data_IF_530772118127
#
_entry.id   IF_530772118127
#
_cell.length_a   1.000
_cell.length_b   1.000
_cell.length_c   1.000
_cell.angle_alpha   90.00
_cell.angle_beta   90.00
_cell.angle_gamma   90.00
#
_symmetry.space_group_name_H-M   'P 1'
#
loop_
_entity.id
_entity.type
_entity.pdbx_description
1 polymer ?
#
# COMPACT_ATOMS: atom_id res chain seq x y z
N UNK A 1 9.77 30.09 -24.67
CA UNK A 1 10.14 31.00 -25.24
C UNK A 1 9.53 32.60 -24.90
N UNK A 2 8.26 33.03 -25.80
CA UNK A 2 7.63 33.63 -25.44
C UNK A 2 7.34 34.24 -24.12
N UNK A 3 7.04 33.24 -23.16
CA UNK A 3 7.15 33.88 -21.37
C UNK A 3 8.37 33.97 -20.89
N UNK A 4 9.01 33.94 -21.47
CA UNK A 4 10.64 34.22 -20.72
C UNK A 4 11.28 35.29 -21.82
N UNK A 5 11.09 35.78 -23.41
CA UNK A 5 10.59 37.18 -23.87
C UNK A 5 9.73 38.24 -23.17
N UNK A 6 8.60 37.91 -22.60
CA UNK A 6 8.24 38.79 -22.12
C UNK A 6 8.80 39.21 -20.60
N UNK A 7 8.98 38.30 -20.09
CA UNK A 7 9.29 38.90 -18.45
C UNK A 7 10.93 39.38 -18.49
N UNK A 8 11.55 39.57 -19.65
CA UNK A 8 12.94 40.19 -19.92
C UNK A 8 12.19 41.61 -20.31
N UNK A 9 11.49 41.60 -20.83
CA UNK A 9 10.91 43.01 -22.14
C UNK A 9 10.05 43.88 -20.71
N UNK A 10 9.71 43.06 -19.57
CA UNK A 10 8.46 44.11 -18.75
C UNK A 10 9.90 44.56 -17.76
N UNK A 11 11.13 43.90 -17.57
CA UNK A 11 11.94 44.93 -17.05
C UNK A 11 12.52 45.99 -18.14
N UNK A 12 11.99 46.28 -18.64
CA UNK A 12 12.85 47.65 -19.66
C UNK A 12 11.49 48.37 -20.15
N UNK A 13 10.35 47.72 -19.85
CA UNK A 13 9.42 48.55 -20.65
C UNK A 13 7.82 48.46 -19.38
N UNK A 14 7.50 49.38 -18.81
CA UNK A 14 6.51 49.11 -17.72
C UNK A 14 5.38 48.67 -18.37
N UNK A 15 4.93 48.84 -19.60
CA UNK A 15 3.85 48.94 -20.70
C UNK A 15 3.46 47.28 -20.33
N UNK A 16 4.55 46.58 -20.57
CA UNK A 16 4.42 45.27 -20.99
C UNK A 16 4.15 44.34 -19.59
N UNK A 17 4.67 45.28 -18.03
CA UNK A 17 4.25 44.37 -16.91
C UNK A 17 2.91 44.00 -16.65
N UNK A 18 1.47 44.88 -17.04
CA UNK A 18 0.38 44.61 -17.28
C UNK A 18 0.17 42.87 -18.01
N UNK A 19 0.52 43.18 -18.97
CA UNK A 19 0.58 41.58 -20.26
C UNK A 19 1.42 40.72 -19.45
N UNK A 20 2.38 40.80 -18.84
CA UNK A 20 2.97 39.57 -18.40
C UNK A 20 2.34 39.50 -16.48
N UNK A 21 1.80 40.16 -15.89
CA UNK A 21 0.83 40.04 -15.25
C UNK A 21 -0.37 39.19 -15.63
N UNK A 22 -0.94 39.78 -16.39
CA UNK A 22 -1.86 38.56 -17.04
C UNK A 22 -1.70 37.13 -17.78
N UNK A 23 -0.40 37.33 -18.16
CA UNK A 23 -0.28 35.63 -18.47
C UNK A 23 0.25 34.81 -17.40
N UNK A 24 0.80 35.66 -16.85
CA UNK A 24 1.16 34.70 -14.96
C UNK A 24 -0.20 34.32 -14.57
N UNK A 25 -1.48 34.89 -14.47
CA UNK A 25 -2.25 35.00 -13.97
C UNK A 25 -2.99 33.63 -14.68
N UNK A 26 -3.10 33.86 -16.00
CA UNK A 26 -3.86 32.86 -17.05
C UNK A 26 -3.10 31.63 -16.91
N UNK A 27 -1.65 31.36 -16.98
CA UNK A 27 -0.72 30.57 -16.65
C UNK A 27 -1.18 29.89 -14.96
N UNK A 28 -1.20 30.76 -14.39
CA UNK A 28 -1.53 29.73 -13.05
C UNK A 28 -3.00 29.13 -13.07
N UNK A 29 -4.01 29.74 -13.02
CA UNK A 29 -5.59 29.51 -13.10
C UNK A 29 -5.55 28.10 -14.32
N UNK A 30 -4.54 27.57 -15.60
CA UNK A 30 -4.61 26.79 -16.58
C UNK A 30 -3.59 25.72 -15.05
N UNK A 31 -3.30 25.60 -15.00
CA UNK A 31 -2.23 24.67 -14.08
C UNK A 31 -3.07 24.27 -13.07
N UNK A 32 -3.50 25.29 -12.50
CA UNK A 32 -4.11 24.64 -10.88
C UNK A 32 -5.41 23.65 -11.43
N UNK A 33 -5.79 24.25 -12.79
CA UNK A 33 -6.72 23.60 -13.52
C UNK A 33 -6.57 21.95 -13.71
N UNK A 34 -5.52 22.08 -13.90
CA UNK A 34 -4.31 20.68 -14.65
C UNK A 34 -4.45 19.74 -12.97
N UNK A 35 -4.35 20.11 -12.07
CA UNK A 35 -4.17 19.51 -10.83
C UNK A 35 -5.33 19.12 -9.91
N UNK A 36 -6.35 19.80 -10.46
CA UNK A 36 -8.13 19.78 -9.55
C UNK A 36 -8.36 18.23 -10.06
N UNK A 37 -7.98 17.26 -10.48
CA UNK A 37 -8.41 15.99 -10.87
C UNK A 37 -7.55 14.87 -9.95
N UNK A 38 -6.58 15.77 -9.31
CA UNK A 38 -5.99 14.75 -8.71
C UNK A 38 -6.31 13.93 -7.55
N UNK A 39 -7.08 14.56 -6.61
CA UNK A 39 -7.86 13.56 -5.77
C UNK A 39 -8.65 12.82 -6.03
N UNK A 40 -9.96 13.28 -7.02
CA UNK A 40 -10.80 12.13 -7.36
C UNK A 40 -9.78 10.84 -8.44
N UNK A 41 -8.59 11.05 -8.90
CA UNK A 41 -8.12 10.04 -9.59
C UNK A 41 -7.20 9.16 -8.76
N UNK A 42 -6.28 9.87 -7.43
CA UNK A 42 -5.92 9.11 -6.51
C UNK A 42 -6.89 7.82 -5.72
N UNK A 43 -8.14 8.50 -5.45
CA UNK A 43 -9.38 7.79 -4.74
C UNK A 43 -10.10 6.99 -5.27
N UNK A 44 -10.26 6.89 -6.79
CA UNK A 44 -10.24 5.86 -7.43
C UNK A 44 -9.13 4.95 -7.86
N UNK A 45 -8.12 5.04 -7.39
CA UNK A 45 -6.78 4.12 -7.89
C UNK A 45 -6.61 4.60 -9.62
N UNK A 46 -6.93 5.53 -9.88
CA UNK A 46 -5.91 5.69 -11.72
C UNK A 46 -5.03 5.75 -11.87
N UNK A 47 -3.73 4.77 -11.23
CA UNK A 47 -2.48 5.03 -10.98
C UNK A 47 -1.95 5.75 -12.69
N UNK A 48 -2.41 5.63 -13.83
CA UNK A 48 -1.92 5.56 -14.98
C UNK A 48 -2.25 7.22 -15.55
N UNK A 49 -3.56 7.88 -14.72
CA UNK A 49 -3.76 9.25 -15.27
C UNK A 49 -2.73 9.95 -14.32
N UNK A 50 -2.85 9.35 -12.91
CA UNK A 50 -2.05 10.26 -11.60
C UNK A 50 -0.28 10.30 -12.50
N UNK A 51 -0.27 8.98 -12.87
CA UNK A 51 0.99 8.90 -13.37
C UNK A 51 1.97 10.53 -14.66
N UNK A 52 0.66 10.13 -15.50
CA UNK A 52 0.72 11.37 -16.82
C UNK A 52 0.18 12.78 -16.03
N UNK A 53 -0.12 13.01 -15.05
CA UNK A 53 -0.66 14.24 -14.83
C UNK A 53 1.04 14.45 -13.86
N UNK A 54 1.69 14.26 -13.27
CA UNK A 54 2.93 13.94 -12.63
C UNK A 54 4.03 14.43 -13.40
N UNK A 55 3.81 13.52 -14.61
CA UNK A 55 5.15 13.87 -15.96
C UNK A 55 4.25 15.31 -16.43
N UNK A 56 3.20 15.32 -16.70
CA UNK A 56 2.76 16.46 -17.08
C UNK A 56 3.48 18.02 -16.33
N UNK A 57 3.18 17.95 -14.98
CA UNK A 57 3.86 18.44 -14.23
C UNK A 57 5.10 18.86 -14.10
N UNK A 58 5.80 17.19 -14.27
CA UNK A 58 7.46 17.51 -14.31
C UNK A 58 7.42 18.40 -15.35
N UNK A 59 7.42 18.07 -16.52
CA UNK A 59 7.30 18.74 -17.77
C UNK A 59 7.26 20.13 -17.98
N UNK A 60 6.42 20.29 -17.00
CA UNK A 60 6.13 22.08 -17.09
C UNK A 60 6.97 23.25 -16.15
N UNK A 61 7.56 21.82 -14.85
CA UNK A 61 8.16 22.58 -14.00
C UNK A 61 9.93 24.02 -14.63
N UNK A 62 10.66 23.29 -15.45
CA UNK A 62 11.64 24.27 -15.68
C UNK A 62 11.01 25.52 -16.40
N UNK A 63 9.88 25.00 -16.88
CA UNK A 63 9.49 26.16 -17.81
C UNK A 63 8.82 27.34 -17.38
N UNK A 64 7.75 27.02 -15.90
CA UNK A 64 6.93 27.70 -15.14
C UNK A 64 7.61 28.13 -14.00
N UNK A 65 8.16 27.49 -13.29
CA UNK A 65 8.48 27.74 -11.76
C UNK A 65 9.36 29.11 -11.81
N UNK A 66 10.01 29.68 -12.88
CA UNK A 66 10.25 31.32 -12.87
C UNK A 66 9.35 31.80 -12.89
N UNK A 67 8.38 31.16 -13.58
CA UNK A 67 7.25 32.86 -13.49
C UNK A 67 5.85 32.44 -12.94
N UNK A 68 5.61 31.22 -11.77
CA UNK A 68 4.83 30.72 -11.18
C UNK A 68 5.10 30.46 -9.32
N UNK A 69 6.48 31.49 -9.56
CA UNK A 69 6.92 31.30 -8.03
C UNK A 69 6.87 30.25 -6.97
N UNK A 70 7.18 28.98 -7.86
CA UNK A 70 7.52 28.21 -7.11
C UNK A 70 6.39 26.88 -6.85
N UNK A 71 5.43 28.10 -7.59
CA UNK A 71 3.99 27.31 -7.48
C UNK A 71 3.93 25.77 -7.94
N UNK A 72 4.76 25.25 -8.82
CA UNK A 72 4.46 24.71 -10.01
C UNK A 72 5.57 23.43 -8.64
N UNK A 73 6.23 23.43 -8.54
CA UNK A 73 7.15 22.85 -7.35
C UNK A 73 6.02 22.48 -6.48
N UNK A 74 5.65 23.22 -5.80
CA UNK A 74 4.73 23.00 -4.45
C UNK A 74 3.46 22.29 -5.08
N UNK A 75 3.03 22.42 -6.17
CA UNK A 75 1.73 21.44 -6.67
C UNK A 75 2.18 19.99 -6.94
N UNK A 76 3.53 19.66 -7.55
CA UNK A 76 4.15 18.70 -7.85
C UNK A 76 4.36 18.13 -6.09
N UNK A 77 5.32 18.78 -5.21
CA UNK A 77 4.91 17.91 -4.25
C UNK A 77 3.52 17.33 -3.20
N UNK A 78 3.08 18.30 -3.38
CA UNK A 78 1.46 17.79 -3.33
C UNK A 78 0.76 16.39 -3.49
N UNK A 79 0.85 16.58 -5.20
CA UNK A 79 0.23 15.23 -5.45
C UNK A 79 0.90 14.55 -5.46
N UNK A 80 2.30 14.44 -5.31
CA UNK A 80 3.10 13.20 -4.75
C UNK A 80 2.78 12.61 -3.22
N UNK A 81 2.50 14.03 -2.31
CA UNK A 81 2.37 13.41 -1.12
C UNK A 81 1.01 12.76 -0.77
N UNK A 82 0.07 13.15 -1.61
CA UNK A 82 -1.17 13.04 -1.08
C UNK A 82 -1.33 11.32 -1.69
N UNK A 83 -0.64 11.06 -2.51
CA UNK A 83 -0.83 9.88 -3.10
C UNK A 83 0.02 9.06 -2.28
N UNK A 84 1.06 9.17 -1.63
CA UNK A 84 1.82 8.58 -0.80
C UNK A 84 1.33 8.30 0.24
N UNK A 85 0.21 9.41 0.95
CA UNK A 85 -0.35 9.54 2.17
C UNK A 85 -1.84 8.77 1.72
N UNK A 86 -2.46 8.57 1.12
CA UNK A 86 -3.23 7.38 0.46
C UNK A 86 -3.17 6.18 0.49
N UNK A 87 -1.61 5.81 -0.32
CA UNK A 87 -1.24 4.23 0.52
C UNK A 87 -0.95 4.09 1.65
N UNK A 88 -0.59 4.91 2.17
CA UNK A 88 -0.09 4.54 3.28
C UNK A 88 -1.59 3.81 4.47
N UNK A 89 -2.54 5.32 3.97
CA UNK A 89 -3.88 5.05 4.68
C UNK A 89 -4.25 3.49 4.11
N UNK A 90 -3.99 3.13 3.52
CA UNK A 90 -4.44 1.46 2.95
C UNK A 90 -3.58 0.44 4.00
N UNK A 91 -2.27 1.04 4.25
CA UNK A 91 -2.03 -0.34 4.95
C UNK A 91 -2.35 -0.22 6.49
N UNK A 92 -2.28 1.19 6.80
CA UNK A 92 -3.16 1.65 8.39
C UNK A 92 -4.31 1.01 8.74
N UNK A 93 -5.15 0.93 7.48
CA UNK A 93 -6.28 0.39 7.57
C UNK A 93 -6.51 -0.77 7.89
N UNK A 94 -5.70 -1.63 6.68
CA UNK A 94 -5.08 -2.52 7.05
C UNK A 94 -4.77 -3.71 8.46
N UNK A 95 -4.18 -2.96 8.83
CA UNK A 95 -3.07 -2.74 10.69
C UNK A 95 -4.43 -3.30 11.55
N UNK A 96 -5.01 -2.09 11.59
CA UNK A 96 -6.54 -2.41 12.35
C UNK A 96 -6.60 -3.86 12.67
N UNK A 97 -7.38 -4.48 11.57
CA UNK A 97 -7.86 -5.85 11.57
C UNK A 97 -6.49 -6.96 11.88
N UNK A 98 -5.69 -6.64 10.95
CA UNK A 98 -4.43 -7.45 11.63
C UNK A 98 -3.85 -7.68 13.08
N UNK A 99 -4.18 -6.61 13.65
CA UNK A 99 -3.91 -7.06 15.30
C UNK A 99 -5.33 -8.16 16.12
N UNK A 100 -6.16 -8.31 15.48
CA UNK A 100 -7.45 -8.89 15.95
C UNK A 100 -6.81 -10.37 16.04
N UNK A 101 -7.83 -11.33 16.81
CA UNK A 101 -7.69 -12.92 17.06
C UNK A 101 -8.00 -13.45 16.00
N UNK A 102 -9.05 -12.69 14.83
CA UNK A 102 -9.32 -13.72 13.67
C UNK A 102 -10.19 -12.29 12.75
N UNK A 103 -10.38 -12.55 11.57
CA UNK A 103 -10.63 -11.85 10.59
C UNK A 103 -11.59 -12.21 10.27
N UNK A 104 -13.08 -11.22 9.62
CA UNK A 104 -14.28 -11.94 9.34
C UNK A 104 -14.26 -11.68 7.81
N UNK A 105 -14.84 -12.19 6.74
CA UNK A 105 -14.76 -12.42 5.41
C UNK A 105 -14.82 -10.45 4.83
N UNK A 106 -15.71 -10.00 5.22
CA UNK A 106 -15.08 -8.32 5.05
C UNK A 106 -13.83 -7.45 5.14
N UNK A 107 -13.21 -8.46 6.32
CA UNK A 107 -12.04 -7.71 6.72
C UNK A 107 -11.05 -8.08 6.06
N UNK A 108 -10.79 -9.59 5.58
CA UNK A 108 -10.20 -10.01 4.35
C UNK A 108 -10.38 -9.12 2.98
N UNK A 109 -11.53 -9.02 2.96
CA UNK A 109 -11.66 -8.31 1.53
C UNK A 109 -10.90 -6.87 1.53
N UNK A 110 -11.13 -6.27 2.54
CA UNK A 110 -10.12 -4.68 2.80
C UNK A 110 -8.67 -5.46 2.38
N UNK A 111 -8.22 -6.28 3.28
CA UNK A 111 -6.82 -6.78 3.25
C UNK A 111 -6.65 -7.12 1.72
N UNK A 112 -7.04 -7.68 1.02
CA UNK A 112 -7.19 -8.01 -0.24
C UNK A 112 -7.30 -6.95 -0.86
N UNK A 113 -8.09 -6.03 -0.73
CA UNK A 113 -8.06 -5.41 -1.72
C UNK A 113 -7.02 -3.93 -1.84
N UNK A 114 -6.42 -3.82 -0.33
CA UNK A 114 -5.41 -2.95 -0.16
C UNK A 114 -3.54 -3.59 -1.10
N UNK A 115 -3.72 -5.11 -0.51
CA UNK A 115 -2.71 -5.22 -1.15
C UNK A 115 -2.84 -5.69 -3.15
N UNK A 116 -3.58 -5.82 -3.48
CA UNK A 116 -4.75 -5.43 -4.75
C UNK A 116 -3.90 -3.53 -5.24
N UNK A 117 -4.58 -3.13 -4.89
CA UNK A 117 -4.29 -1.51 -4.93
C UNK A 117 -2.83 -0.80 -4.84
N UNK A 118 -2.21 -1.32 -3.80
CA UNK A 118 -0.37 -1.51 -3.61
C UNK A 118 0.05 -2.05 -4.76
N UNK A 119 -0.01 -3.38 -4.96
CA UNK A 119 0.40 -3.53 -6.08
C UNK A 119 0.30 -3.41 -7.16
N UNK A 120 -0.88 -2.77 -7.74
CA UNK A 120 -0.86 -1.84 -9.33
C UNK A 120 -0.15 -0.83 -8.59
N UNK A 121 -0.01 -0.01 -7.89
CA UNK A 121 0.83 1.13 -7.92
C UNK A 121 2.44 0.33 -7.93
N UNK A 122 3.21 -0.29 -7.24
CA UNK A 122 3.81 -0.45 -6.87
C UNK A 122 4.36 -1.08 -8.61
N UNK A 123 3.56 -1.94 -9.16
CA UNK A 123 4.26 -2.45 -10.84
C UNK A 123 4.43 -1.08 -11.38
N UNK A 124 4.05 -0.14 -11.40
CA UNK A 124 3.67 1.21 -12.12
C UNK A 124 5.23 2.12 -12.47
N UNK A 125 6.33 1.35 -13.04
CA UNK A 125 7.50 1.19 -13.24
C UNK A 125 8.09 3.12 -13.06
N UNK A 126 6.84 3.67 -14.08
CA UNK A 126 6.90 4.86 -14.15
C UNK A 126 6.37 5.81 -13.06
N UNK A 127 5.51 5.64 -12.11
CA UNK A 127 5.29 5.71 -11.10
C UNK A 127 6.36 5.85 -10.12
N UNK A 128 7.26 5.10 -9.78
CA UNK A 128 7.85 4.37 -8.88
C UNK A 128 9.46 5.04 -9.07
N UNK A 129 9.79 5.64 -10.67
CA UNK A 129 10.64 6.40 -10.77
C UNK A 129 10.81 8.21 -10.57
N UNK A 130 9.40 8.59 -10.55
CA UNK A 130 8.68 9.71 -10.27
C UNK A 130 8.90 10.12 -8.93
N UNK A 131 8.40 9.26 -7.91
CA UNK A 131 8.16 9.18 -6.43
C UNK A 131 9.72 8.88 -6.22
N UNK A 132 10.76 8.13 -6.57
CA UNK A 132 12.20 8.06 -6.37
C UNK A 132 12.98 9.17 -6.44
N UNK A 133 12.82 10.18 -7.78
CA UNK A 133 13.29 11.04 -7.85
C UNK A 133 12.69 12.39 -6.81
N UNK A 134 11.54 12.82 -6.56
CA UNK A 134 10.99 13.45 -5.57
C UNK A 134 11.61 12.88 -3.99
N UNK A 135 11.63 11.65 -3.89
CA UNK A 135 12.16 11.80 -2.33
C UNK A 135 14.07 11.86 -2.18
N UNK A 136 14.60 11.69 -3.55
CA UNK A 136 15.76 12.18 -3.55
C UNK A 136 16.44 14.01 -3.55
N UNK A 137 15.10 14.77 -4.07
CA UNK A 137 15.32 15.85 -4.80
C UNK A 137 14.92 16.25 -2.87
N UNK A 138 13.83 15.80 -1.75
CA UNK A 138 13.91 16.55 -0.55
C UNK A 138 15.17 15.86 0.26
N UNK A 139 16.21 14.51 -0.10
CA UNK A 139 17.01 14.83 0.42
C UNK A 139 17.98 14.78 0.60
N UNK A 140 18.13 15.48 -0.70
CA UNK A 140 18.92 16.71 -1.26
C UNK A 140 19.18 18.17 -0.92
N UNK A 141 17.78 18.47 -0.19
CA UNK A 141 17.71 19.90 -0.04
C UNK A 141 17.15 19.08 2.28
N UNK A 142 18.19 18.77 2.24
CA UNK A 142 18.01 18.13 3.60
C UNK A 142 16.36 18.64 4.72
N UNK A 143 15.57 18.30 3.97
CA UNK A 143 14.00 18.28 4.40
C UNK A 143 14.12 17.27 5.08
N UNK A 144 13.81 17.22 6.82
CA UNK A 144 13.81 16.48 7.86
C UNK A 144 12.43 15.48 7.88
N UNK A 145 11.31 16.06 6.74
CA UNK A 145 10.32 15.24 6.12
C UNK A 145 10.93 14.22 5.10
N UNK A 146 12.09 14.37 4.70
CA UNK A 146 12.71 12.99 3.60
C UNK A 146 12.74 11.62 4.23
N UNK A 147 13.40 11.42 5.50
CA UNK A 147 13.97 10.61 6.39
C UNK A 147 12.74 9.66 6.66
N UNK A 148 11.34 9.82 6.65
CA UNK A 148 10.46 9.05 7.12
C UNK A 148 9.51 9.00 5.85
N UNK A 149 9.57 9.28 4.64
CA UNK A 149 8.86 8.62 3.37
C UNK A 149 9.32 7.61 2.35
N UNK A 150 8.54 6.52 2.99
CA UNK A 150 8.69 5.50 2.08
C UNK A 150 8.33 5.40 0.50
N UNK A 151 8.82 4.98 -0.11
CA UNK A 151 8.59 4.90 -1.25
C UNK A 151 7.10 3.44 -1.74
N UNK A 152 7.02 3.18 -2.47
CA UNK A 152 5.86 2.81 -3.14
C UNK A 152 6.02 1.05 -2.67
N UNK A 153 7.44 0.49 -3.03
CA UNK A 153 7.95 -1.20 -2.91
C UNK A 153 8.37 -0.97 -1.14
N UNK A 154 8.25 -0.20 -0.85
CA UNK A 154 8.45 0.32 0.94
C UNK A 154 7.10 0.35 1.64
N UNK A 155 6.39 0.51 0.56
CA UNK A 155 4.51 0.62 1.54
C UNK A 155 4.04 -0.55 1.14
N UNK A 156 4.36 -1.06 0.19
CA UNK A 156 4.00 -2.20 -0.36
C UNK A 156 4.16 -3.55 0.40
N UNK A 157 5.52 -3.62 1.07
CA UNK A 157 6.38 -4.41 1.72
C UNK A 157 5.64 -4.07 3.28
N UNK A 158 5.50 -3.29 3.38
CA UNK A 158 4.84 -3.41 5.02
C UNK A 158 3.41 -3.84 5.18
N UNK A 159 3.22 -3.62 4.39
CA UNK A 159 1.69 -4.53 4.50
C UNK A 159 1.93 -6.36 4.52
N UNK A 160 2.63 -6.39 3.71
CA UNK A 160 3.12 -8.10 3.16
C UNK A 160 3.63 -8.37 4.72
N UNK A 161 4.98 -7.91 4.83
CA UNK A 161 4.90 -8.46 6.56
C UNK A 161 3.92 -8.52 7.70
N UNK A 162 3.29 -7.39 7.89
CA UNK A 162 2.07 -7.40 8.58
C UNK A 162 1.44 -8.50 8.57
N UNK A 163 0.72 -8.69 7.13
CA UNK A 163 -0.13 -10.28 7.09
C UNK A 163 1.05 -11.02 7.19
N UNK A 164 2.36 -11.32 7.05
CA UNK A 164 2.67 -12.64 7.21
C UNK A 164 2.86 -12.74 8.81
N UNK A 165 3.26 -11.51 9.51
CA UNK A 165 3.36 -11.46 10.78
C UNK A 165 2.20 -12.41 11.35
N UNK A 166 0.93 -11.92 10.85
CA UNK A 166 -0.32 -12.15 11.29
C UNK A 166 -1.10 -13.47 11.14
N UNK A 167 -0.06 -14.07 10.39
CA UNK A 167 -0.37 -14.88 9.79
C UNK A 167 0.62 -16.16 10.24
N UNK A 168 1.57 -15.68 11.05
CA UNK A 168 2.49 -16.61 11.96
C UNK A 168 1.54 -16.46 13.21
N UNK A 169 1.22 -15.73 14.23
CA UNK A 169 0.41 -15.23 14.67
C UNK A 169 -0.89 -16.11 14.84
N UNK A 170 -1.35 -17.21 14.06
CA UNK A 170 -2.22 -17.24 14.15
C UNK A 170 -1.87 -19.25 14.17
N UNK A 171 -0.41 -19.69 13.84
CA UNK A 171 -0.08 -20.92 13.52
C UNK A 171 0.45 -20.81 15.23
N UNK A 172 1.08 -19.74 15.93
CA UNK A 172 1.27 -20.01 17.33
C UNK A 172 -0.49 -19.96 18.26
N UNK A 173 -1.05 -19.49 17.81
CA UNK A 173 -1.91 -19.85 18.70
C UNK A 173 -3.32 -21.42 18.25
N UNK A 174 -2.74 -21.47 17.33
CA UNK A 174 -3.01 -23.16 17.20
C UNK A 174 -2.28 -23.94 18.16
N UNK A 175 -0.88 -23.48 18.35
CA UNK A 175 0.13 -24.63 18.93
C UNK A 175 -0.48 -24.47 20.26
N UNK A 176 -0.57 -23.27 20.52
CA UNK A 176 -1.00 -23.19 22.23
C UNK A 176 -2.61 -24.26 22.30
N UNK A 177 -3.52 -23.77 21.65
CA UNK A 177 -4.15 -24.28 21.45
C UNK A 177 -4.57 -26.27 22.24
N UNK A 178 -3.42 -26.47 21.40
CA UNK A 178 -2.98 -28.06 21.21
C UNK A 178 -2.01 -28.69 22.90
N UNK A 179 -1.28 -27.32 22.71
CA UNK A 179 -0.71 -27.44 24.45
C UNK A 179 -0.98 -27.15 25.71
N UNK A 180 -2.38 -26.10 25.68
CA UNK A 180 -3.12 -26.12 26.91
C UNK A 180 -4.36 -27.04 27.05
N UNK A 181 -5.23 -27.56 25.88
CA UNK A 181 -6.32 -28.35 25.61
C UNK A 181 -6.25 -29.58 25.12
N UNK A 182 -4.93 -30.17 24.34
CA UNK A 182 -5.06 -31.59 23.97
C UNK A 182 -5.58 -31.38 22.60
N UNK A 183 -5.84 -32.85 22.94
CA UNK A 183 -6.92 -32.83 21.33
C UNK A 183 -8.36 -32.20 21.48
N UNK A 184 -8.83 -31.70 22.60
CA UNK A 184 -9.76 -30.90 22.70
C UNK A 184 -10.09 -29.84 21.63
N UNK A 185 -8.27 -29.43 21.18
CA UNK A 185 -8.43 -27.78 20.72
C UNK A 185 -8.61 -28.04 18.80
N UNK A 186 -9.19 -29.61 18.99
CA UNK A 186 -9.38 -29.79 17.18
C UNK A 186 -10.76 -28.86 17.01
N UNK A 187 -11.29 -28.48 18.51
CA UNK A 187 -12.98 -27.68 17.94
C UNK A 187 -13.18 -26.36 17.66
N UNK A 188 -11.32 -25.96 17.88
CA UNK A 188 -11.34 -24.63 17.72
C UNK A 188 -10.41 -24.06 16.46
N UNK A 189 -9.83 -25.02 16.15
CA UNK A 189 -8.81 -24.82 15.37
C UNK A 189 -9.01 -25.11 14.02
N UNK A 190 -9.87 -25.51 13.15
CA UNK A 190 -10.88 -25.42 11.94
C UNK A 190 -10.29 -24.27 11.50
N UNK A 191 -11.26 -23.14 12.47
CA UNK A 191 -11.85 -22.02 12.58
C UNK A 191 -10.15 -21.38 11.90
N UNK A 192 -9.59 -21.45 12.70
CA UNK A 192 -8.13 -20.54 12.69
C UNK A 192 -7.15 -21.25 11.36
N UNK A 193 -7.39 -22.51 10.71
CA UNK A 193 -7.13 -23.03 9.43
C UNK A 193 -7.94 -22.12 8.57
N UNK A 194 -9.11 -21.97 8.25
CA UNK A 194 -9.71 -20.98 7.43
C UNK A 194 -9.15 -19.88 6.99
N UNK A 195 -8.98 -19.38 8.39
CA UNK A 195 -8.53 -17.90 8.49
C UNK A 195 -7.13 -18.04 7.73
N UNK A 196 -6.04 -18.98 7.95
CA UNK A 196 -5.12 -18.60 7.84
C UNK A 196 -5.16 -19.28 5.64
N UNK A 197 -6.23 -19.94 5.27
CA UNK A 197 -6.38 -20.05 4.06
C UNK A 197 -7.12 -19.07 3.08
N UNK A 198 -8.25 -18.28 4.03
CA UNK A 198 -8.47 -16.90 3.29
C UNK A 198 -7.87 -16.26 2.89
N UNK A 199 -6.62 -16.28 3.38
CA UNK A 199 -4.99 -14.97 3.43
C UNK A 199 -4.50 -15.65 2.65
N UNK A 200 -4.33 -16.84 2.16
CA UNK A 200 -3.26 -17.49 0.93
C UNK A 200 -4.39 -17.25 -0.05
N UNK A 201 -5.21 -16.84 -0.31
CA UNK A 201 -5.61 -16.46 -1.53
C UNK A 201 -5.40 -15.15 -2.53
N UNK A 202 -4.50 -14.31 -1.49
CA UNK A 202 -3.36 -13.83 -2.18
C UNK A 202 -2.07 -14.14 -2.41
N UNK A 203 -1.71 -14.18 -3.45
CA UNK A 203 -0.50 -14.90 -4.29
C UNK A 203 0.48 -14.83 -3.73
N UNK A 204 1.13 -13.13 -3.26
CA UNK A 204 2.52 -12.85 -2.84
C UNK A 204 2.37 -13.37 -1.79
N UNK A 205 1.34 -13.73 -0.54
CA UNK A 205 1.48 -14.35 0.67
C UNK A 205 1.30 -15.34 1.15
N UNK A 206 0.59 -16.34 0.04
CA UNK A 206 0.84 -18.06 -0.28
C UNK A 206 2.29 -18.07 -0.95
N UNK A 207 2.81 -17.81 -1.33
CA UNK A 207 4.40 -17.99 -1.80
C UNK A 207 5.51 -17.88 -0.36
N UNK A 208 5.13 -16.80 0.57
CA UNK A 208 5.84 -16.67 2.08
C UNK A 208 5.37 -17.55 2.75
N UNK A 209 3.88 -17.97 3.07
CA UNK A 209 3.19 -18.51 4.10
C UNK A 209 3.38 -20.39 3.58
N UNK A 210 3.12 -20.41 2.79
CA UNK A 210 2.77 -22.01 1.92
C UNK A 210 3.90 -23.28 3.00
N UNK A 211 4.65 -22.88 3.58
CA UNK A 211 6.00 -23.60 4.22
C UNK A 211 5.29 -23.51 5.69
N UNK A 212 4.82 -22.83 6.18
CA UNK A 212 4.22 -22.32 7.30
C UNK A 212 2.88 -23.53 7.50
N UNK A 213 1.76 -22.85 6.76
CA UNK A 213 0.74 -23.67 6.28
C UNK A 213 0.69 -24.88 6.43
N UNK A 214 1.84 -25.50 5.81
CA UNK A 214 1.79 -27.27 5.28
C UNK A 214 1.75 -28.17 6.21
N UNK A 215 3.08 -27.04 7.55
CA UNK A 215 3.64 -27.69 8.28
C UNK A 215 2.39 -27.60 9.79
N UNK A 216 1.49 -26.47 9.51
CA UNK A 216 0.87 -26.40 10.82
C UNK A 216 -0.96 -27.38 10.63
N UNK A 217 -0.94 -27.74 9.11
CA UNK A 217 -2.18 -28.69 8.80
C UNK A 217 -1.90 -29.99 8.88
N UNK A 218 -0.21 -30.50 8.36
CA UNK A 218 0.31 -31.60 9.09
C UNK A 218 0.33 -32.13 10.71
N UNK A 219 0.73 -30.43 11.05
CA UNK A 219 0.51 -30.64 13.09
C UNK A 219 -0.62 -31.30 13.39
N UNK A 220 -1.77 -30.69 12.72
CA UNK A 220 -3.10 -31.11 13.20
C UNK A 220 -3.27 -32.10 12.73
N UNK A 221 -3.21 -32.32 11.64
CA UNK A 221 -3.77 -34.01 11.11
C UNK A 221 -3.27 -34.95 11.74
N UNK A 222 -1.65 -35.02 12.69
CA UNK A 222 -1.38 -36.10 13.54
C UNK A 222 -2.17 -36.15 14.46
N UNK A 223 -2.74 -34.99 15.29
CA UNK A 223 -3.59 -35.05 16.11
C UNK A 223 -4.73 -35.88 15.84
N UNK A 224 -5.65 -35.11 14.75
CA UNK A 224 -6.91 -36.39 14.12
C UNK A 224 -6.54 -37.95 14.21
N UNK A 225 -5.45 -38.18 13.87
CA UNK A 225 -4.85 -39.07 13.14
C UNK A 225 -4.75 -40.23 14.67
N UNK A 226 -3.80 -39.36 16.08
CA UNK A 226 -4.21 -40.08 17.00
C UNK A 226 -5.29 -40.02 17.77
N UNK A 227 -6.53 -39.43 17.67
CA UNK A 227 -7.49 -39.49 18.09
C UNK A 227 -8.16 -40.59 17.60
N UNK A 228 -8.75 -40.74 16.06
CA UNK A 228 -8.99 -42.00 15.68
C UNK A 228 -7.78 -43.09 15.73
N UNK A 229 -7.16 -43.25 16.52
CA UNK A 229 -6.70 -44.73 16.55
C UNK A 229 -7.01 -45.34 17.92
N UNK A 230 -6.85 -43.88 19.04
CA UNK A 230 -7.41 -44.38 20.44
C UNK A 230 -8.97 -44.54 20.33
N UNK A 231 -10.02 -44.21 19.78
CA UNK A 231 -11.10 -44.91 19.12
C UNK A 231 -11.23 -45.97 18.60
N UNK A 232 -10.55 -46.27 17.82
CA UNK A 232 -10.14 -47.41 16.99
C UNK A 232 -9.97 -48.66 17.79
N UNK A 233 -9.09 -48.74 18.83
CA UNK A 233 -8.26 -49.16 20.25
C UNK A 233 -9.69 -49.69 20.97
N UNK A 234 -9.88 -48.23 21.23
CA UNK A 234 -11.35 -48.62 22.25
C UNK A 234 -12.04 -49.30 21.58
N UNK A 235 -13.02 -49.15 20.41
CA UNK A 235 -14.10 -49.75 19.69
C UNK A 235 -13.47 -51.60 19.71
N UNK A 236 -12.54 -51.81 19.70
CA UNK A 236 -11.60 -53.00 19.52
C UNK A 236 -11.56 -54.07 20.79
N UNK A 237 -11.19 -53.15 22.08
CA UNK A 237 -11.56 -53.44 23.36
C UNK A 237 -12.88 -54.36 23.69
N UNK A 238 -14.00 -53.18 23.18
CA UNK A 238 -15.16 -53.13 23.56
C UNK A 238 -16.27 -54.49 22.63
N UNK A 239 -15.87 -54.53 21.47
CA UNK A 239 -15.87 -56.13 20.67
C UNK A 239 -15.14 -57.33 21.25
N UNK A 240 -14.06 -57.06 22.40
CA UNK A 240 -13.12 -58.28 22.51
C UNK A 240 -13.86 -58.61 24.07
N UNK A 241 -14.72 -57.73 24.68
CA UNK A 241 -15.57 -58.33 25.73
C UNK A 241 -16.68 -58.93 25.55
#
# INVERSE_FOLDING_TARGET
VYCNNLFLLKNSFEQIESLYSELCRSLRERFEKLIEPANELISTNEFDKITDLILQIAKCTPILNKHLQGLVEEKYKYVIQLLLQYLSNLVEKADIFLVKPRLNENEIDVVKNSVKILGTAKENATLQDRISIYIDMLRKKNEKLAENIKNLSEIYNLLIEKIVNYFNQINDRITQLFEVYGDRALENTESLINDMEAIRTIPEIDSKTAGIYYRTVEFVRGHMHQVQREVQDLLASIESQ
#
